data_IF_971631320111
#
_entry.id   IF_971631320111
#
_cell.length_a   1.000
_cell.length_b   1.000
_cell.length_c   1.000
_cell.angle_alpha   90.00
_cell.angle_beta   90.00
_cell.angle_gamma   90.00
#
_symmetry.space_group_name_H-M   'P 1'
#
loop_
_entity.id
_entity.type
_entity.pdbx_description
1 polymer ?
#
# COMPACT_ATOMS: atom_id res chain seq x y z
N UNK A 1 13.58 -3.27 -4.72
CA UNK A 1 14.62 -2.70 -2.80
C UNK A 1 13.58 -2.58 -2.26
N UNK A 2 12.76 -2.84 -2.12
CA UNK A 2 11.78 -2.54 -0.92
C UNK A 2 10.64 -3.50 -0.45
N UNK A 3 10.59 -4.47 -1.24
CA UNK A 3 9.73 -6.02 -1.20
C UNK A 3 10.42 -6.74 -0.64
N UNK A 4 10.38 -7.58 0.45
CA UNK A 4 11.62 -8.34 1.36
C UNK A 4 10.87 -9.71 2.21
N UNK A 5 9.85 -9.92 1.82
CA UNK A 5 8.82 -10.89 2.52
C UNK A 5 7.99 -10.78 1.56
N UNK A 6 7.01 -12.52 2.13
CA UNK A 6 6.36 -13.03 1.79
C UNK A 6 5.28 -13.50 3.20
N UNK A 7 3.75 -13.59 3.37
CA UNK A 7 3.44 -14.00 4.58
C UNK A 7 2.51 -15.41 3.79
N UNK A 8 2.70 -16.72 4.43
CA UNK A 8 1.55 -17.54 4.33
C UNK A 8 0.35 -17.16 5.74
N UNK A 9 -0.72 -18.56 5.48
CA UNK A 9 -1.12 -19.10 6.76
C UNK A 9 -0.63 -19.08 8.55
N UNK A 10 0.08 -19.30 7.96
CA UNK A 10 1.28 -20.03 9.66
C UNK A 10 2.48 -19.08 9.55
N UNK A 11 3.50 -18.65 8.71
CA UNK A 11 4.60 -17.97 8.53
C UNK A 11 4.42 -16.80 7.94
N UNK A 12 5.73 -16.39 8.66
CA UNK A 12 6.18 -14.85 8.07
C UNK A 12 7.00 -14.90 7.62
N UNK A 13 7.43 -14.58 6.53
CA UNK A 13 9.31 -14.70 5.92
C UNK A 13 9.39 -13.82 5.38
N UNK A 14 11.01 -13.22 6.21
CA UNK A 14 11.47 -11.88 5.92
C UNK A 14 13.46 -12.44 5.55
N UNK A 15 13.28 -11.23 5.12
CA UNK A 15 14.99 -11.36 4.47
C UNK A 15 15.79 -11.31 6.20
N UNK A 16 17.36 -12.32 6.41
CA UNK A 16 18.11 -12.09 7.65
C UNK A 16 18.66 -10.78 7.23
N UNK A 17 19.18 -10.20 8.29
CA UNK A 17 19.83 -9.00 8.73
C UNK A 17 21.13 -8.91 7.59
N UNK A 18 21.87 -9.41 7.50
CA UNK A 18 22.68 -9.87 6.24
C UNK A 18 21.95 -9.79 4.95
N UNK A 19 21.39 -10.10 4.22
CA UNK A 19 20.53 -10.15 3.29
C UNK A 19 19.82 -8.97 2.96
N UNK A 20 19.15 -8.35 3.86
CA UNK A 20 18.82 -7.11 4.01
C UNK A 20 19.38 -5.77 3.56
N UNK A 21 20.63 -5.58 4.67
CA UNK A 21 21.75 -4.55 4.04
C UNK A 21 22.55 -4.82 2.96
N UNK A 22 22.53 -5.89 1.90
CA UNK A 22 22.93 -5.97 0.84
C UNK A 22 21.95 -5.69 -0.41
N UNK A 23 20.62 -5.74 0.37
CA UNK A 23 19.51 -5.15 -0.76
C UNK A 23 18.90 -3.95 -0.18
N UNK A 24 19.03 -3.39 0.75
CA UNK A 24 18.71 -1.86 0.31
C UNK A 24 19.53 -0.87 -0.08
N UNK A 25 18.57 0.28 -0.64
CA UNK A 25 19.24 1.25 -1.36
C UNK A 25 19.80 2.62 -0.89
N UNK A 26 19.70 2.56 0.61
CA UNK A 26 19.64 3.92 0.98
C UNK A 26 19.32 3.58 2.40
N UNK A 27 18.85 4.56 3.21
CA UNK A 27 18.55 4.93 4.46
C UNK A 27 16.95 4.48 4.65
N UNK A 28 16.40 4.89 3.77
CA UNK A 28 14.77 4.96 3.59
C UNK A 28 14.19 3.45 3.27
N UNK A 29 15.57 2.90 2.44
CA UNK A 29 15.01 1.92 1.65
C UNK A 29 15.10 1.09 2.82
N UNK A 30 16.21 0.71 3.62
CA UNK A 30 17.23 -0.19 4.87
C UNK A 30 15.95 0.08 6.11
N UNK A 31 15.26 1.02 5.86
CA UNK A 31 14.03 1.34 7.30
C UNK A 31 12.52 0.75 6.87
N UNK A 32 12.31 0.85 5.30
CA UNK A 32 11.24 0.23 5.02
C UNK A 32 11.70 -1.52 5.13
N UNK A 33 12.38 -2.20 4.77
CA UNK A 33 13.15 -3.55 5.22
C UNK A 33 12.89 -3.85 6.37
N UNK A 34 13.91 -3.01 7.32
CA UNK A 34 13.33 -3.98 8.20
C UNK A 34 12.35 -3.56 9.35
N UNK A 35 11.00 -2.89 8.68
CA UNK A 35 9.89 -2.85 9.18
C UNK A 35 8.97 -3.77 8.60
N UNK A 36 9.36 -4.79 7.83
CA UNK A 36 9.01 -5.70 6.69
C UNK A 36 8.45 -6.75 7.72
N UNK A 37 8.48 -7.30 8.60
CA UNK A 37 7.69 -7.43 9.67
C UNK A 37 6.61 -7.84 9.71
N UNK A 38 6.32 -6.31 10.71
CA UNK A 38 5.59 -5.36 11.05
C UNK A 38 4.29 -5.19 9.79
N UNK A 39 4.82 -4.72 8.90
CA UNK A 39 4.06 -4.52 7.24
C UNK A 39 3.45 -6.23 7.03
N UNK A 40 3.94 -7.32 7.22
CA UNK A 40 3.48 -8.57 6.68
C UNK A 40 2.62 -9.08 7.81
N UNK A 41 2.80 -8.91 9.39
CA UNK A 41 2.12 -9.01 10.47
C UNK A 41 0.64 -7.80 9.76
N UNK A 42 0.61 -6.68 9.75
CA UNK A 42 -0.64 -5.99 9.49
C UNK A 42 -1.55 -6.76 8.03
N UNK A 43 -0.63 -6.70 6.94
CA UNK A 43 -0.64 -7.75 5.77
C UNK A 43 -1.92 -8.61 6.38
N UNK A 44 -1.54 -9.57 7.21
CA UNK A 44 -2.02 -10.70 7.30
C UNK A 44 -3.34 -10.54 8.26
N UNK A 45 -3.25 -9.49 9.04
CA UNK A 45 -4.40 -9.10 9.97
C UNK A 45 -5.82 -8.54 9.36
N UNK A 46 -5.56 -7.67 8.32
CA UNK A 46 -6.04 -6.83 7.11
C UNK A 46 -7.08 -8.32 6.34
N UNK A 47 -5.80 -9.22 6.06
CA UNK A 47 -6.43 -10.27 5.42
C UNK A 47 -7.52 -11.35 6.00
N UNK A 48 -7.04 -11.74 7.67
CA UNK A 48 -7.92 -12.87 8.03
C UNK A 48 -9.39 -11.99 8.77
N UNK A 49 -9.48 -10.19 8.31
CA UNK A 49 -10.77 -9.91 9.09
C UNK A 49 -11.52 -9.90 7.61
N UNK A 50 -10.62 -9.79 6.93
CA UNK A 50 -11.62 -9.54 5.61
C UNK A 50 -11.50 -11.35 4.03
N UNK A 51 -13.23 -11.83 4.59
CA UNK A 51 -13.47 -13.10 3.68
C UNK A 51 -13.36 -12.23 2.14
N UNK A 52 -12.92 -11.80 2.26
CA UNK A 52 -12.60 -11.02 0.45
C UNK A 52 -11.43 -11.12 -0.20
N UNK A 53 -10.35 -10.75 1.21
CA UNK A 53 -8.92 -10.86 1.04
C UNK A 53 -8.46 -12.19 1.04
N UNK A 54 -7.30 -13.19 0.06
CA UNK A 54 -6.87 -14.45 1.13
C UNK A 54 -5.93 -13.95 2.24
N UNK A 55 -6.35 -15.36 2.97
CA UNK A 55 -5.67 -16.67 2.98
C UNK A 55 -7.23 -17.44 2.73
N UNK A 56 -7.23 -18.79 1.70
CA UNK A 56 -5.95 -19.26 1.35
C UNK A 56 -5.59 -19.42 -0.35
N UNK A 57 -4.05 -19.05 -0.37
CA UNK A 57 -3.80 -19.08 -2.19
C UNK A 57 -3.91 -20.18 -3.29
N UNK A 58 -5.65 -20.37 -3.07
CA UNK A 58 -5.83 -20.88 -4.59
C UNK A 58 -5.59 -19.89 -5.95
N UNK A 59 -5.75 -20.38 -7.05
CA UNK A 59 -5.64 -20.01 -8.46
C UNK A 59 -6.80 -18.87 -8.68
N UNK A 60 -7.81 -18.90 -7.97
CA UNK A 60 -8.74 -18.22 -7.61
C UNK A 60 -8.77 -17.07 -6.42
N UNK A 61 -8.01 -17.26 -5.60
CA UNK A 61 -7.70 -16.09 -5.03
C UNK A 61 -6.73 -15.19 -5.20
N UNK A 62 -5.95 -15.72 -5.49
CA UNK A 62 -4.10 -15.09 -6.37
C UNK A 62 -5.15 -13.83 -7.65
N UNK A 63 -6.09 -13.67 -8.04
CA UNK A 63 -7.00 -12.65 -8.88
C UNK A 63 -8.16 -11.46 -7.88
N UNK A 64 -8.09 -12.45 -6.86
CA UNK A 64 -8.62 -11.37 -6.16
C UNK A 64 -7.78 -10.65 -5.08
N UNK A 65 -6.57 -11.16 -5.14
CA UNK A 65 -5.21 -10.76 -4.48
C UNK A 65 -4.87 -9.37 -5.45
N UNK A 66 -4.87 -9.53 -6.48
CA UNK A 66 -4.36 -8.50 -7.86
C UNK A 66 -5.18 -7.46 -7.55
N UNK A 67 -6.35 -7.58 -7.62
CA UNK A 67 -7.40 -6.74 -7.39
C UNK A 67 -7.33 -5.92 -6.41
N UNK A 68 -6.78 -6.60 -4.89
CA UNK A 68 -7.09 -5.75 -3.69
C UNK A 68 -5.27 -5.37 -3.36
N UNK A 69 -4.25 -5.90 -4.36
CA UNK A 69 -2.81 -5.69 -4.24
C UNK A 69 -2.70 -4.35 -3.36
N UNK A 70 -2.98 -2.93 -4.27
CA UNK A 70 -3.03 -1.95 -3.39
C UNK A 70 -3.33 -1.30 -2.32
N UNK A 71 -5.37 -1.77 -1.90
CA UNK A 71 -5.34 -1.79 -0.41
C UNK A 71 -4.26 -2.35 0.46
N UNK A 72 -4.25 -4.01 0.45
CA UNK A 72 -3.27 -5.02 1.02
C UNK A 72 -2.11 -4.26 1.19
N UNK A 73 -1.07 -3.76 0.15
CA UNK A 73 -0.07 -3.37 0.67
C UNK A 73 0.20 -1.62 1.34
N UNK A 74 -0.91 -1.11 0.60
CA UNK A 74 -1.10 0.46 1.58
C UNK A 74 -1.36 0.52 2.55
N UNK A 75 -2.54 -0.76 3.29
CA UNK A 75 -2.98 -0.55 4.10
C UNK A 75 -2.13 -0.94 5.29
N UNK A 76 -1.11 -1.73 4.70
CA UNK A 76 -0.46 -2.59 5.63
C UNK A 76 0.69 -1.60 6.11
N UNK A 77 1.03 -1.02 4.83
CA UNK A 77 2.54 0.35 4.90
C UNK A 77 1.62 1.48 6.11
N UNK A 78 0.51 1.85 6.40
CA UNK A 78 -0.09 2.54 6.85
C UNK A 78 -0.63 2.39 8.23
N UNK A 79 -0.97 1.34 8.38
CA UNK A 79 -1.07 0.82 10.33
C UNK A 79 0.57 0.16 10.49
N UNK A 80 1.13 -0.09 9.85
CA UNK A 80 2.63 -0.14 9.84
C UNK A 80 3.33 0.93 10.15
N UNK A 81 2.83 2.26 10.33
CA UNK A 81 3.50 3.50 9.86
C UNK A 81 4.91 3.51 9.00
N UNK A 82 4.70 3.03 7.92
CA UNK A 82 5.85 3.10 7.42
C UNK A 82 5.18 3.68 5.77
N UNK A 83 4.37 4.31 5.65
CA UNK A 83 3.83 5.28 4.06
C UNK A 83 5.25 6.02 3.65
N UNK A 84 5.28 6.65 5.27
CA UNK A 84 6.68 7.79 4.54
C UNK A 84 7.86 7.30 4.01
N UNK A 85 8.22 6.12 4.80
CA UNK A 85 9.70 5.44 3.90
C UNK A 85 9.67 4.96 2.74
N UNK A 86 8.43 4.87 1.99
CA UNK A 86 8.41 4.70 0.49
C UNK A 86 8.67 5.76 -0.59
N UNK A 87 8.94 6.95 0.11
CA UNK A 87 8.14 8.45 -0.47
C UNK A 87 10.08 8.10 -1.69
N UNK A 88 10.81 7.99 -1.65
CA UNK A 88 12.18 7.66 -2.64
C UNK A 88 11.79 6.84 -3.50
N UNK A 89 10.99 5.51 -3.31
CA UNK A 89 10.21 4.78 -4.17
C UNK A 89 9.53 5.32 -5.10
N UNK A 90 8.47 5.53 -4.48
CA UNK A 90 7.30 6.70 -5.32
C UNK A 90 7.90 7.94 -5.98
N UNK A 91 9.04 8.44 -5.49
CA UNK A 91 10.11 9.64 -6.58
C UNK A 91 10.32 8.75 -7.31
N UNK A 92 11.06 7.88 -7.58
CA UNK A 92 11.65 7.60 -8.67
C UNK A 92 10.42 6.47 -9.55
N UNK A 93 9.29 5.80 -9.16
CA UNK A 93 8.42 5.47 -9.78
C UNK A 93 7.58 6.44 -10.62
N UNK A 94 7.76 7.70 -10.37
CA UNK A 94 7.02 8.95 -11.41
C UNK A 94 7.96 9.80 -11.94
N UNK A 95 9.22 9.71 -11.64
CA UNK A 95 9.88 9.83 -12.52
C UNK A 95 10.80 8.98 -13.55
N UNK A 96 10.61 7.96 -13.80
CA UNK A 96 11.10 6.62 -14.32
C UNK A 96 10.78 6.14 -15.20
N UNK A 97 8.80 5.83 -14.51
CA UNK A 97 7.56 5.00 -15.26
C UNK A 97 6.68 5.74 -16.19
N UNK A 98 5.76 5.42 -16.63
CA UNK A 98 4.29 5.73 -17.17
C UNK A 98 3.62 6.33 -16.09
N UNK A 99 3.00 6.98 -16.70
CA UNK A 99 1.18 7.49 -15.53
C UNK A 99 0.97 6.39 -14.79
N UNK A 100 1.05 6.21 -13.62
CA UNK A 100 0.52 5.19 -12.78
C UNK A 100 -0.88 5.44 -12.91
N UNK A 101 -1.77 4.19 -13.12
CA UNK A 101 -3.05 3.87 -12.74
C UNK A 101 -3.49 4.42 -11.23
N UNK A 102 -5.01 4.23 -11.45
CA UNK A 102 -5.89 4.75 -10.51
C UNK A 102 -6.72 3.72 -10.47
N UNK A 103 -7.01 3.19 -8.83
CA UNK A 103 -6.25 2.49 -8.13
C UNK A 103 -4.84 1.82 -8.64
N UNK A 104 -3.51 2.04 -7.98
CA UNK A 104 -2.47 1.67 -8.27
C UNK A 104 -2.34 0.25 -8.87
N UNK A 105 -1.63 -0.25 -9.81
CA UNK A 105 -1.98 -1.60 -10.48
C UNK A 105 -1.13 -2.68 -9.06
N UNK A 106 -1.59 -3.79 -9.31
CA UNK A 106 -0.66 -4.55 -8.48
C UNK A 106 0.99 -4.90 -8.99
N UNK A 107 1.55 -4.33 -9.24
CA UNK A 107 2.63 -4.11 -9.72
C UNK A 107 3.51 -2.55 -9.12
N UNK A 108 2.44 -1.47 -8.94
CA UNK A 108 2.68 -0.30 -8.44
C UNK A 108 2.23 -0.28 -6.68
N UNK A 109 1.57 -1.53 -6.47
CA UNK A 109 0.76 -1.28 -5.31
C UNK A 109 1.43 -1.07 -3.67
N UNK A 110 2.57 -2.26 -3.91
CA UNK A 110 3.77 -1.90 -3.03
C UNK A 110 4.99 -0.47 -2.92
N UNK A 111 4.34 0.55 -4.32
CA UNK A 111 5.08 1.79 -4.19
C UNK A 111 3.96 3.03 -3.82
N UNK A 112 3.30 2.67 -4.65
CA UNK A 112 2.13 4.05 -4.19
C UNK A 112 0.50 3.70 -3.58
N UNK A 113 0.53 2.30 -2.91
CA UNK A 113 -0.70 1.89 -1.81
C UNK A 113 -0.87 2.69 -0.83
N UNK A 114 0.73 3.07 -0.21
CA UNK A 114 0.35 3.33 1.05
C UNK A 114 -0.10 5.28 0.76
N UNK A 115 0.34 5.70 -0.11
CA UNK A 115 -0.20 7.09 -0.86
C UNK A 115 -1.71 7.18 -0.90
N UNK A 116 -2.23 6.38 -1.14
CA UNK A 116 -4.06 6.42 -1.22
C UNK A 116 -3.92 6.89 0.44
N UNK A 117 -3.56 5.89 1.38
CA UNK A 117 -3.78 6.16 2.76
C UNK A 117 -3.33 6.93 3.15
N UNK A 118 -2.49 7.57 2.73
CA UNK A 118 -1.97 9.15 3.11
C UNK A 118 -2.90 10.29 3.05
N UNK A 119 -3.60 10.44 1.66
CA UNK A 119 -4.35 11.64 1.43
C UNK A 119 -5.70 10.81 2.03
N UNK A 120 -6.12 9.78 2.32
CA UNK A 120 -7.64 9.48 3.12
C UNK A 120 -7.56 9.72 4.43
N UNK A 121 -5.88 9.80 5.12
CA UNK A 121 -6.07 10.40 6.36
C UNK A 121 -5.77 11.63 5.93
N UNK A 122 -5.30 12.62 5.34
CA UNK A 122 -5.23 14.19 5.20
C UNK A 122 -6.45 14.74 5.07
N UNK A 123 -7.65 13.92 4.15
CA UNK A 123 -8.90 14.34 4.03
C UNK A 123 -10.49 13.79 4.89
N UNK A 124 -9.81 13.33 5.59
CA UNK A 124 -11.46 12.67 5.86
C UNK A 124 -10.74 11.72 7.44
N UNK A 125 -9.33 12.16 7.75
CA UNK A 125 -8.90 11.12 9.32
C UNK A 125 -9.02 9.68 9.31
N UNK A 126 -8.47 9.25 10.02
CA UNK A 126 -7.70 8.07 10.46
C UNK A 126 -8.94 6.93 10.23
N UNK A 127 -10.26 7.66 10.59
CA UNK A 127 -11.25 6.86 10.93
C UNK A 127 -11.81 5.88 9.21
N UNK A 128 -11.71 6.99 8.41
CA UNK A 128 -11.70 6.85 7.05
C UNK A 128 -10.82 5.42 6.72
N UNK A 129 -9.70 5.73 6.87
CA UNK A 129 -8.37 4.26 6.60
C UNK A 129 -8.62 3.27 7.18
N UNK A 130 -9.55 3.52 8.74
CA UNK A 130 -10.28 1.54 9.11
C UNK A 130 -11.69 1.31 8.55
N UNK A 131 -12.21 2.48 7.69
CA UNK A 131 -13.65 1.83 7.17
C UNK A 131 -13.11 1.58 5.58
N UNK A 132 -12.05 1.94 5.05
CA UNK A 132 -11.61 1.13 3.51
C UNK A 132 -11.10 0.13 3.95
N UNK A 133 -10.13 -0.34 5.01
CA UNK A 133 -9.88 -1.32 5.01
C UNK A 133 -10.90 -2.76 5.90
N UNK A 134 -11.98 -1.94 6.64
CA UNK A 134 -12.94 -3.09 7.01
C UNK A 134 -14.21 -3.18 6.22
N UNK A 135 -14.30 -2.71 5.45
CA UNK A 135 -15.32 -3.00 4.61
C UNK A 135 -15.08 -3.19 2.89
N UNK A 136 -14.57 -4.28 2.48
CA UNK A 136 -14.32 -4.06 0.84
C UNK A 136 -16.04 -4.66 0.30
N UNK A 137 -16.54 -3.53 -1.15
CA UNK A 137 -17.66 -3.51 -1.29
C UNK A 137 -17.67 -4.95 -2.80
N UNK A 138 -18.79 -4.81 -2.43
CA UNK A 138 -18.97 -6.34 -3.74
C UNK A 138 -18.88 -5.67 -4.99
N UNK A 139 -18.98 -3.99 -5.28
CA UNK A 139 -19.13 -3.30 -6.40
C UNK A 139 -17.22 -3.28 -6.69
N UNK A 140 -16.71 -3.44 -6.22
CA UNK A 140 -15.22 -3.37 -6.21
C UNK A 140 -14.16 -1.97 -5.55
N UNK A 141 -13.38 -2.07 -6.54
CA UNK A 141 -12.25 -1.41 -5.74
C UNK A 141 -12.83 0.47 -5.87
N UNK A 142 -13.51 1.08 -7.02
CA UNK A 142 -13.60 1.89 -7.46
C UNK A 142 -14.84 2.20 -6.16
N UNK A 143 -15.81 1.83 -6.07
CA UNK A 143 -16.77 1.55 -4.64
C UNK A 143 -16.15 1.96 -3.31
N UNK A 144 -15.24 1.40 -2.84
CA UNK A 144 -14.73 1.05 -2.06
C UNK A 144 -13.63 2.61 -1.56
N UNK A 145 -13.04 2.83 -2.27
CA UNK A 145 -12.52 4.78 -2.75
C UNK A 145 -13.63 5.65 -2.52
N UNK A 146 -14.46 5.49 -3.33
CA UNK A 146 -15.84 6.42 -3.29
C UNK A 146 -16.25 6.78 -1.83
N UNK A 147 -16.80 5.41 -0.88
CA UNK A 147 -17.16 4.92 0.16
C UNK A 147 -16.26 5.84 1.50
N UNK A 148 -14.74 5.16 1.40
CA UNK A 148 -13.82 6.27 2.27
C UNK A 148 -13.83 7.62 1.92
N UNK A 149 -13.75 8.05 0.64
CA UNK A 149 -13.51 9.24 0.73
C UNK A 149 -15.05 10.10 0.41
N UNK A 150 -16.35 9.57 0.68
CA UNK A 150 -17.27 10.71 0.09
C UNK A 150 -17.32 11.45 -0.51
N UNK A 151 -16.59 11.11 -1.77
CA UNK A 151 -16.65 11.77 -2.97
C UNK A 151 -16.66 10.64 -3.85
N UNK A 152 -16.66 10.94 -5.21
CA UNK A 152 -16.80 10.08 -6.55
C UNK A 152 -15.42 10.15 -7.11
N UNK A 153 -15.31 8.81 -8.05
CA UNK A 153 -14.09 8.48 -8.09
C UNK A 153 -13.16 9.31 -8.95
N UNK A 154 -14.06 10.05 -10.22
CA UNK A 154 -13.26 11.49 -11.17
C UNK A 154 -13.10 12.59 -9.87
N UNK A 155 -13.29 12.33 -8.60
CA UNK A 155 -12.67 13.62 -7.86
C UNK A 155 -11.60 13.12 -6.96
N UNK A 156 -11.59 11.54 -6.98
CA UNK A 156 -10.77 11.31 -6.10
C UNK A 156 -9.23 10.73 -6.77
N UNK A 157 -9.27 10.44 -7.92
CA UNK A 157 -8.53 10.23 -8.91
C UNK A 157 -7.21 11.36 -9.23
N UNK A 158 -7.52 12.67 -9.81
CA UNK A 158 -6.85 13.74 -9.62
C UNK A 158 -6.38 14.54 -8.35
N UNK A 159 -7.41 14.18 -7.31
CA UNK A 159 -6.47 14.52 -6.28
C UNK A 159 -5.67 13.89 -5.99
N UNK A 160 -5.60 12.71 -5.81
CA UNK A 160 -4.56 11.45 -5.37
C UNK A 160 -3.12 11.95 -6.14
N UNK A 161 -3.22 12.32 -7.72
CA UNK A 161 -1.97 12.58 -8.53
C UNK A 161 -1.58 13.82 -8.46
N UNK A 162 -2.19 15.12 -7.87
CA UNK A 162 -1.73 16.11 -7.32
C UNK A 162 -1.07 15.38 -5.87
N UNK A 163 -1.53 14.93 -4.85
CA UNK A 163 -0.74 14.61 -3.60
C UNK A 163 0.38 13.70 -4.39
N UNK A 164 0.85 13.02 -4.68
CA UNK A 164 1.83 11.94 -5.55
C UNK A 164 2.82 12.81 -6.21
N UNK A 165 1.89 13.44 -6.81
CA UNK A 165 2.96 14.79 -7.83
C UNK A 165 3.71 15.66 -6.06
N UNK A 166 3.05 16.60 -5.25
CA UNK A 166 3.44 17.05 -4.61
C UNK A 166 4.23 16.16 -3.44
N UNK A 167 4.16 15.02 -3.09
CA UNK A 167 5.10 14.07 -2.15
C UNK A 167 6.88 14.00 -3.14
N UNK A 168 6.39 14.55 -4.54
CA UNK A 168 7.21 14.50 -5.28
C UNK A 168 7.99 15.57 -5.56
N UNK A 169 7.56 16.57 -5.10
CA UNK A 169 8.54 17.63 -5.72
C UNK A 169 8.72 18.63 -3.78
N UNK A 170 7.88 17.84 -2.89
CA UNK A 170 8.10 18.02 -1.54
C UNK A 170 9.44 17.64 -0.95
N UNK A 171 10.99 18.08 -0.94
CA UNK A 171 11.42 17.48 0.54
C UNK A 171 11.36 17.28 1.54
N UNK A 172 12.07 16.19 1.55
CA UNK A 172 11.80 15.86 3.18
C UNK A 172 11.11 17.02 4.21
N UNK A 173 9.66 16.26 4.45
CA UNK A 173 8.85 17.36 6.04
C UNK A 173 9.33 16.51 6.87
N UNK A 174 9.85 17.71 7.87
CA UNK A 174 11.02 16.94 9.25
C UNK A 174 9.76 16.56 9.98
#
# INVERSE_FOLDING_TARGET
RYLAGWATRAELHTLSDAALERRAAGPESRRALLGTAMRLYAQLTLATHNERMPPPWGIGGFSRYLRWAWLIEGGAQYFAGQSSDFRTAVLRRLAEGGEPAFPPSPRDAIILGGSIFELLEEERGREACEILVSRLPKAGPSAALETAFGAPIDAIEPAWRDYVADVATAGPRR
#
